data_IF_254993327127
#
_entry.id   IF_254993327127
#
_cell.length_a   1.000
_cell.length_b   1.000
_cell.length_c   1.000
_cell.angle_alpha   90.00
_cell.angle_beta   90.00
_cell.angle_gamma   90.00
#
_symmetry.space_group_name_H-M   'P 1'
#
loop_
_entity.id
_entity.type
_entity.pdbx_description
1 polymer ?
#
# COMPACT_ATOMS: atom_id res chain seq x y z
N UNK A 1 -16.13 3.08 -16.01
CA UNK A 1 -15.27 2.40 -16.22
C UNK A 1 -15.03 1.68 -15.14
N UNK A 2 -15.62 -0.50 -14.92
CA UNK A 2 -15.42 -0.63 -13.70
C UNK A 2 -13.72 -0.56 -12.92
N UNK A 3 -14.25 -0.73 -11.66
CA UNK A 3 -13.22 -0.01 -11.29
C UNK A 3 -11.90 -1.57 -10.25
N UNK A 4 -12.23 -2.03 -10.38
CA UNK A 4 -11.36 -3.47 -10.48
C UNK A 4 -10.58 -3.62 -11.38
N UNK A 5 -10.56 -2.95 -12.32
CA UNK A 5 -9.61 -2.85 -13.68
C UNK A 5 -8.13 -2.49 -13.15
N UNK A 6 -8.33 -1.63 -12.54
CA UNK A 6 -6.98 -0.71 -11.99
C UNK A 6 -6.00 -2.11 -11.26
N UNK A 7 -6.54 -2.55 -10.38
CA UNK A 7 -5.93 -3.61 -9.48
C UNK A 7 -5.22 -4.66 -10.76
N UNK A 8 -6.29 -5.17 -11.11
CA UNK A 8 -6.17 -6.19 -12.59
C UNK A 8 -5.36 -5.87 -13.48
N UNK A 9 -5.14 -4.91 -13.87
CA UNK A 9 -3.94 -4.26 -14.87
C UNK A 9 -3.19 -4.49 -13.98
N UNK A 10 -2.69 -3.45 -12.66
CA UNK A 10 -1.27 -3.68 -12.02
C UNK A 10 -0.54 -5.12 -11.90
N UNK A 11 -1.69 -5.70 -11.75
CA UNK A 11 -0.77 -7.17 -11.10
C UNK A 11 0.07 -7.80 -12.06
N UNK A 12 -0.02 -7.81 -13.71
CA UNK A 12 0.82 -8.52 -14.54
C UNK A 12 2.36 -7.04 -14.53
N UNK A 13 1.66 -6.02 -14.51
CA UNK A 13 2.79 -4.77 -14.63
C UNK A 13 3.39 -5.07 -13.05
N UNK A 14 3.16 -5.12 -12.44
CA UNK A 14 3.88 -5.71 -11.28
C UNK A 14 4.77 -6.51 -11.39
N UNK A 15 4.37 -7.59 -11.83
CA UNK A 15 4.94 -8.92 -11.76
C UNK A 15 6.66 -8.79 -12.99
N UNK A 16 5.82 -7.61 -13.96
CA UNK A 16 7.18 -7.52 -15.33
C UNK A 16 7.94 -6.78 -14.72
N UNK A 17 7.74 -5.96 -14.37
CA UNK A 17 8.21 -4.57 -12.77
C UNK A 17 9.58 -5.41 -12.23
N UNK A 18 9.03 -6.48 -11.50
CA UNK A 18 9.85 -7.32 -10.51
C UNK A 18 11.17 -7.92 -11.68
N UNK A 19 10.67 -8.58 -12.96
CA UNK A 19 11.56 -9.29 -13.78
C UNK A 19 12.55 -8.12 -14.49
N UNK A 20 11.81 -7.07 -14.90
CA UNK A 20 12.69 -5.74 -15.51
C UNK A 20 13.73 -5.08 -14.21
N UNK A 21 13.55 -5.31 -13.17
CA UNK A 21 14.46 -5.19 -12.12
C UNK A 21 15.35 -5.88 -11.83
N UNK A 22 15.52 -7.47 -11.93
CA UNK A 22 15.92 -8.41 -11.63
C UNK A 22 16.89 -8.27 -13.16
N UNK A 23 16.50 -8.01 -13.95
CA UNK A 23 17.74 -8.17 -15.03
C UNK A 23 18.27 -7.10 -14.92
N UNK A 24 17.41 -6.14 -14.92
CA UNK A 24 18.70 -4.97 -14.72
C UNK A 24 20.15 -4.60 -13.65
N UNK A 25 19.12 -5.42 -12.24
CA UNK A 25 20.27 -5.72 -11.38
C UNK A 25 21.54 -6.72 -11.91
N UNK A 26 21.11 -7.39 -12.83
CA UNK A 26 22.42 -8.27 -13.29
C UNK A 26 22.95 -7.65 -14.13
N UNK A 27 22.41 -7.15 -15.33
CA UNK A 27 23.19 -6.15 -16.45
C UNK A 27 24.74 -5.44 -15.63
N UNK A 28 24.11 -4.44 -14.71
CA UNK A 28 24.54 -3.44 -13.84
C UNK A 28 25.43 -3.83 -12.42
N UNK A 29 25.80 -5.23 -12.26
CA UNK A 29 26.42 -6.30 -11.58
C UNK A 29 26.24 -5.56 -10.10
N UNK A 30 24.25 -5.36 -9.87
CA UNK A 30 24.04 -4.65 -8.40
C UNK A 30 22.79 -6.17 -8.48
N UNK A 31 22.78 -7.25 -8.62
CA UNK A 31 21.22 -7.99 -7.67
C UNK A 31 20.96 -8.06 -6.47
N UNK A 32 19.55 -7.34 -6.94
CA UNK A 32 19.31 -6.85 -4.79
C UNK A 32 18.09 -8.35 -5.15
N UNK A 33 18.10 -9.47 -6.07
CA UNK A 33 16.32 -10.32 -5.63
C UNK A 33 18.05 -11.80 -4.81
N UNK A 34 17.49 -12.69 -3.77
CA UNK A 34 17.67 -13.80 -3.35
C UNK A 34 16.32 -14.45 -3.60
N UNK A 35 16.56 -15.50 -4.34
CA UNK A 35 15.20 -15.85 -5.01
C UNK A 35 14.08 -16.64 -3.98
N UNK A 36 15.14 -17.41 -2.84
CA UNK A 36 13.82 -17.74 -1.84
C UNK A 36 13.41 -16.40 -1.14
N UNK A 37 13.64 -15.53 -0.67
CA UNK A 37 13.19 -14.60 -0.55
C UNK A 37 12.26 -13.86 -1.15
N UNK A 38 12.36 -14.12 -2.63
CA UNK A 38 11.78 -13.51 -3.47
C UNK A 38 10.27 -14.15 -3.62
N UNK A 39 10.54 -15.38 -3.75
CA UNK A 39 9.67 -16.85 -2.95
C UNK A 39 8.80 -16.64 -1.91
N UNK A 40 9.15 -16.35 -1.24
CA UNK A 40 8.05 -15.99 0.34
C UNK A 40 7.93 -14.83 -0.10
N UNK A 41 8.54 -13.60 -0.51
CA UNK A 41 7.28 -12.21 -0.54
C UNK A 41 6.02 -12.47 -1.56
N UNK A 42 6.34 -13.01 -2.44
CA UNK A 42 5.43 -13.43 -3.90
C UNK A 42 4.47 -14.57 -2.98
N UNK A 43 4.68 -15.14 -2.51
CA UNK A 43 3.93 -16.36 -1.35
C UNK A 43 2.92 -15.69 -0.24
N UNK A 44 4.02 -14.82 0.15
CA UNK A 44 3.14 -13.76 1.31
C UNK A 44 1.97 -12.97 0.75
N UNK A 45 2.14 -12.75 -0.26
CA UNK A 45 1.17 -11.89 -1.32
C UNK A 45 -0.66 -12.67 -1.76
N UNK A 46 0.10 -13.40 -1.93
CA UNK A 46 -0.68 -14.44 -2.51
C UNK A 46 -1.85 -14.91 -1.40
N UNK A 47 -0.87 -15.45 0.07
CA UNK A 47 -1.74 -16.03 1.41
C UNK A 47 -2.30 -14.35 1.62
N UNK A 48 -1.48 -12.96 1.36
CA UNK A 48 -3.10 -12.07 2.04
C UNK A 48 -4.16 -12.19 1.23
N UNK A 49 -4.04 -12.45 0.22
CA UNK A 49 -5.71 -12.50 -0.55
C UNK A 49 -6.19 -13.53 -0.23
N UNK A 50 -6.22 -14.76 0.60
CA UNK A 50 -7.18 -15.64 1.16
C UNK A 50 -8.52 -14.60 1.85
N UNK A 51 -8.43 -14.03 2.58
CA UNK A 51 -9.54 -12.99 3.41
C UNK A 51 -10.48 -12.59 2.46
N UNK A 52 -9.46 -11.91 1.48
CA UNK A 52 -10.43 -11.34 0.18
C UNK A 52 -11.82 -11.94 -0.76
N UNK A 53 -10.82 -13.24 -0.97
CA UNK A 53 -11.25 -14.47 -1.65
C UNK A 53 -12.56 -15.20 -0.94
N UNK A 54 -12.16 -15.03 0.25
CA UNK A 54 -13.31 -16.00 1.02
C UNK A 54 -14.65 -15.14 2.04
N UNK A 55 -14.44 -13.83 1.48
CA UNK A 55 -15.33 -12.45 1.65
C UNK A 55 -15.80 -12.23 2.87
N UNK A 56 -13.73 -12.66 3.52
CA UNK A 56 -14.03 -11.70 5.31
C UNK A 56 -14.44 -9.89 5.24
N UNK A 57 -15.45 -9.97 4.96
CA UNK A 57 -15.35 -8.50 4.28
C UNK A 57 -15.66 -7.57 5.28
N UNK A 58 -15.44 -8.02 6.57
CA UNK A 58 -15.58 -7.23 7.55
C UNK A 58 -15.45 -5.36 7.62
N UNK A 59 -14.40 -5.39 6.78
CA UNK A 59 -14.59 -3.95 6.48
C UNK A 59 -15.20 -2.85 5.70
N UNK A 60 -15.86 -4.24 4.59
CA UNK A 60 -16.42 -3.24 3.19
C UNK A 60 -18.14 -3.87 4.27
N UNK A 61 -18.20 -4.40 5.02
CA UNK A 61 -19.29 -4.74 5.76
C UNK A 61 -19.39 -2.95 6.62
N UNK A 62 -18.40 -2.55 7.17
CA UNK A 62 -18.32 -1.34 8.25
C UNK A 62 -18.27 -0.24 7.60
N UNK A 63 -17.71 0.04 6.35
CA UNK A 63 -18.06 0.69 5.24
C UNK A 63 -19.35 1.13 4.87
N UNK A 64 -19.53 -0.12 4.06
CA UNK A 64 -21.35 0.30 3.65
C UNK A 64 -22.52 0.75 4.92
N UNK A 65 -21.86 0.27 5.97
CA UNK A 65 -23.10 0.64 6.97
C UNK A 65 -22.62 1.94 7.42
N UNK A 66 -21.82 2.47 7.31
CA UNK A 66 -21.23 3.87 7.61
C UNK A 66 -22.17 5.22 6.72
N UNK A 67 -21.54 4.41 5.41
CA UNK A 67 -22.08 4.93 4.54
C UNK A 67 -23.50 5.09 3.91
N UNK A 68 -24.19 3.98 4.63
CA UNK A 68 -25.76 4.55 4.70
C UNK A 68 -26.32 4.66 6.24
N UNK A 69 -25.58 4.78 6.42
CA UNK A 69 -26.26 5.23 8.07
C UNK A 69 -26.08 6.64 8.98
N UNK A 70 -24.72 7.18 8.29
CA UNK A 70 -23.97 8.20 9.50
C UNK A 70 -23.61 8.95 8.08
N UNK A 71 -23.84 8.77 6.84
CA UNK A 71 -23.14 9.83 5.16
C UNK A 71 -23.34 11.05 5.80
N UNK A 72 -22.69 12.24 5.74
CA UNK A 72 -23.04 13.53 5.77
C UNK A 72 -23.49 14.14 4.20
N UNK A 73 -23.49 13.35 3.08
CA UNK A 73 -23.30 13.77 1.78
C UNK A 73 -23.29 14.96 1.31
N UNK A 74 -21.97 15.41 1.99
CA UNK A 74 -20.76 16.73 1.64
C UNK A 74 -19.95 16.51 0.79
N UNK A 75 -19.97 14.89 0.21
CA UNK A 75 -18.85 14.33 -1.21
C UNK A 75 -19.65 14.01 -2.79
N UNK A 76 -20.23 15.52 -3.19
CA UNK A 76 -20.86 14.29 -4.76
C UNK A 76 -19.61 13.96 -5.74
N UNK A 77 -20.19 12.95 -6.20
CA UNK A 77 -18.94 12.02 -6.85
C UNK A 77 -18.92 12.97 -8.30
N UNK A 78 -19.09 13.63 -8.67
CA UNK A 78 -19.59 14.19 -10.41
C UNK A 78 -18.37 15.41 -9.60
N UNK A 79 -17.80 16.09 -8.48
CA UNK A 79 -17.24 17.61 -8.22
C UNK A 79 -15.66 16.82 -7.89
N UNK A 80 -15.19 17.63 -8.74
CA UNK A 80 -13.44 17.25 -8.93
C UNK A 80 -12.38 17.91 -7.60
N UNK A 81 -13.74 18.48 -6.61
CA UNK A 81 -13.52 18.82 -5.25
C UNK A 81 -13.29 17.48 -4.65
N UNK A 82 -14.18 16.90 -4.71
CA UNK A 82 -14.81 15.60 -3.92
C UNK A 82 -12.96 14.37 -4.07
N UNK A 83 -12.93 14.60 -5.48
CA UNK A 83 -11.47 13.48 -5.88
C UNK A 83 -10.31 13.89 -5.14
N UNK A 84 -10.03 15.71 -5.00
CA UNK A 84 -8.99 16.14 -4.39
C UNK A 84 -8.98 16.31 -2.99
N UNK A 85 -9.50 16.21 -2.32
CA UNK A 85 -10.40 16.14 -0.98
C UNK A 85 -10.08 14.17 -0.64
N UNK A 86 -10.54 13.24 -1.54
CA UNK A 86 -10.23 11.96 -1.19
C UNK A 86 -9.17 11.39 -1.34
N UNK A 87 -8.19 12.12 -1.99
CA UNK A 87 -6.86 12.00 -2.77
C UNK A 87 -5.82 12.28 -1.83
N UNK A 88 -5.82 13.75 -0.83
CA UNK A 88 -5.52 14.36 0.22
C UNK A 88 -5.54 13.69 1.84
N UNK A 89 -7.07 12.90 1.72
CA UNK A 89 -7.45 12.48 2.81
C UNK A 89 -7.19 11.02 3.14
N UNK A 90 -6.91 10.38 2.00
CA UNK A 90 -6.44 9.02 1.91
C UNK A 90 -5.24 8.79 2.12
N UNK A 91 -4.39 9.88 1.72
CA UNK A 91 -2.59 9.35 1.74
C UNK A 91 -2.36 9.77 3.40
N UNK A 92 -3.18 11.01 3.79
CA UNK A 92 -2.99 11.09 5.25
C UNK A 92 -3.48 10.24 6.24
N UNK A 93 -4.58 9.27 5.88
CA UNK A 93 -4.99 8.36 6.73
C UNK A 93 -4.19 7.40 6.56
N UNK A 94 -3.46 7.02 5.69
CA UNK A 94 -2.60 5.91 5.31
C UNK A 94 -1.22 6.35 6.12
N UNK A 95 -0.55 7.78 5.85
CA UNK A 95 0.09 7.70 6.61
C UNK A 95 0.06 7.67 8.02
N UNK A 96 -1.05 8.43 8.89
CA UNK A 96 -1.08 7.89 10.22
C UNK A 96 -1.14 6.41 10.57
N UNK A 97 -2.09 5.46 9.98
CA UNK A 97 -2.65 4.10 9.55
C UNK A 97 -0.74 3.60 9.78
N UNK A 98 0.01 3.75 8.80
CA UNK A 98 1.12 2.81 8.67
C UNK A 98 2.16 3.49 10.13
N UNK A 99 2.13 4.84 10.24
CA UNK A 99 2.86 5.17 11.20
C UNK A 99 2.32 4.69 12.41
N UNK A 100 1.21 4.60 13.14
CA UNK A 100 1.21 3.51 14.20
C UNK A 100 1.05 2.11 14.18
N UNK A 101 1.09 1.37 12.88
CA UNK A 101 1.49 0.14 12.94
C UNK A 101 2.90 0.08 13.03
N UNK A 102 4.29 0.87 13.33
CA UNK A 102 5.14 1.41 13.95
C UNK A 102 5.59 1.39 15.55
N UNK A 103 4.19 2.23 15.75
CA UNK A 103 4.30 2.55 17.24
C UNK A 103 3.88 1.99 18.17
N UNK A 104 2.86 1.07 17.80
CA UNK A 104 1.83 0.08 18.75
C UNK A 104 2.10 -1.63 18.45
N UNK A 105 2.27 -1.89 18.99
CA UNK A 105 2.51 -3.42 19.03
C UNK A 105 2.07 -4.67 18.48
N UNK A 106 0.06 -4.05 18.27
CA UNK A 106 -0.58 -5.11 18.08
C UNK A 106 -0.87 -4.87 16.41
N UNK A 107 -0.30 -3.65 15.99
CA UNK A 107 -0.69 -2.99 14.65
C UNK A 107 0.70 -3.43 14.24
N UNK A 108 1.68 -3.66 14.87
CA UNK A 108 3.58 -3.79 14.08
C UNK A 108 3.29 -4.99 14.08
N UNK A 109 2.27 -6.49 14.92
CA UNK A 109 2.44 -7.63 14.94
C UNK A 109 1.72 -7.77 13.71
N UNK A 110 1.09 -7.13 12.74
CA UNK A 110 0.36 -7.33 11.26
C UNK A 110 1.17 -6.67 10.45
N UNK A 111 2.40 -5.51 10.69
CA UNK A 111 2.82 -5.02 9.70
C UNK A 111 4.32 -5.57 9.54
N UNK A 112 4.89 -5.73 10.47
CA UNK A 112 6.42 -6.74 10.31
C UNK A 112 6.81 -7.82 9.37
N UNK A 113 5.30 -8.54 9.06
CA UNK A 113 5.43 -9.42 7.90
C UNK A 113 6.33 -8.41 6.78
N UNK A 114 5.75 -7.56 6.34
CA UNK A 114 6.25 -6.47 5.33
C UNK A 114 7.67 -6.31 5.70
N UNK A 115 8.30 -5.69 6.88
CA UNK A 115 9.48 -5.37 6.76
C UNK A 115 10.38 -6.61 7.44
N UNK A 116 10.18 -8.14 7.29
CA UNK A 116 10.80 -9.11 7.12
C UNK A 116 11.74 -9.51 6.31
N UNK A 117 11.48 -8.65 5.42
CA UNK A 117 12.28 -8.83 3.67
C UNK A 117 13.81 -9.19 4.06
N UNK A 118 14.50 -9.94 2.98
CA UNK A 118 16.20 -9.92 3.72
C UNK A 118 16.69 -9.03 2.83
N UNK A 119 16.14 -8.90 1.67
CA UNK A 119 16.37 -7.74 0.82
C UNK A 119 15.17 -7.04 0.31
N UNK A 120 15.67 -5.65 -0.16
CA UNK A 120 14.72 -4.98 -0.34
C UNK A 120 14.98 -4.73 -2.17
N UNK A 121 13.46 -4.84 -2.51
CA UNK A 121 13.34 -4.90 -4.01
C UNK A 121 11.91 -4.82 -4.37
N UNK A 122 11.84 -4.71 -5.59
CA UNK A 122 9.81 -4.68 -5.95
C UNK A 122 9.11 -6.00 -5.40
N UNK A 123 9.97 -7.14 -5.29
CA UNK A 123 9.04 -8.19 -4.61
C UNK A 123 8.75 -8.36 -3.07
N UNK A 124 9.32 -6.98 -2.78
CA UNK A 124 9.14 -6.60 -1.25
C UNK A 124 7.87 -5.81 -0.85
N UNK A 125 7.70 -4.84 -2.14
CA UNK A 125 6.19 -4.88 -2.20
C UNK A 125 5.29 -5.93 -2.25
N UNK A 126 5.22 -7.04 -2.71
CA UNK A 126 4.40 -7.94 -2.35
C UNK A 126 3.48 -8.18 -0.87
N UNK A 127 5.04 -8.80 -0.13
CA UNK A 127 4.80 -8.66 0.92
C UNK A 127 3.66 -8.19 2.03
N UNK A 128 2.23 -8.62 1.94
CA UNK A 128 1.30 -7.77 2.37
C UNK A 128 0.75 -8.77 3.79
N UNK A 129 0.30 -8.26 4.97
CA UNK A 129 -0.68 -8.90 5.93
C UNK A 129 -2.01 -9.35 5.36
N UNK A 130 -2.01 -11.09 5.82
CA UNK A 130 -3.50 -10.82 5.77
C UNK A 130 -4.32 -10.66 6.88
N UNK A 131 -4.08 -10.06 7.50
CA UNK A 131 -4.45 -9.79 9.11
C UNK A 131 -5.30 -8.20 9.00
N UNK A 132 -4.38 -7.16 7.95
CA UNK A 132 -4.90 -5.58 7.73
C UNK A 132 -6.35 -5.15 7.59
N UNK A 133 -7.03 -6.26 7.39
CA UNK A 133 -8.54 -6.18 7.20
C UNK A 133 -9.33 -5.71 8.93
N UNK A 134 -8.97 -6.53 9.80
CA UNK A 134 -8.99 -5.88 10.84
C UNK A 134 -8.91 -4.54 11.59
N UNK A 135 -8.09 -3.69 11.26
CA UNK A 135 -7.59 -2.89 11.62
C UNK A 135 -8.07 -1.85 10.21
N UNK A 136 -7.93 -1.77 8.96
CA UNK A 136 -8.56 -1.16 8.09
C UNK A 136 -9.95 -0.25 8.30
N UNK A 137 -10.67 -0.53 8.77
CA UNK A 137 -12.15 0.23 8.55
C UNK A 137 -11.95 1.34 10.13
N UNK A 138 -11.03 1.21 10.88
CA UNK A 138 -10.80 2.07 12.13
C UNK A 138 -10.32 3.29 11.49
N UNK A 139 -9.53 3.17 10.34
CA UNK A 139 -8.91 4.36 9.95
C UNK A 139 -9.54 5.15 8.83
N UNK A 140 -9.96 4.60 7.89
CA UNK A 140 -10.72 4.81 6.72
C UNK A 140 -12.95 4.98 7.08
N UNK A 141 -12.97 4.74 7.91
CA UNK A 141 -14.50 4.83 7.78
C UNK A 141 -14.77 6.42 8.12
N UNK A 142 -13.97 7.24 8.64
CA UNK A 142 -14.48 8.54 8.13
C UNK A 142 -14.41 9.02 6.75
N UNK A 143 -13.69 9.36 6.15
CA UNK A 143 -14.06 9.05 4.75
C UNK A 143 -15.78 8.35 4.14
N UNK A 144 -15.94 7.27 4.35
CA UNK A 144 -17.51 7.58 4.19
C UNK A 144 -18.25 8.16 5.09
N UNK A 145 -18.00 8.37 6.26
CA UNK A 145 -19.18 9.21 7.10
C UNK A 145 -18.94 10.60 6.45
N UNK A 146 -17.74 11.18 5.95
CA UNK A 146 -18.12 12.81 5.50
C UNK A 146 -18.68 12.70 3.82
N UNK A 147 -18.86 11.27 3.73
CA UNK A 147 -19.30 11.59 1.99
C UNK A 147 -18.55 10.95 1.07
N UNK A 148 -17.66 10.66 1.53
CA UNK A 148 -16.73 9.80 -0.18
C UNK A 148 -17.64 8.79 -0.77
N UNK A 149 -18.14 8.76 -2.05
CA UNK A 149 -18.11 7.52 -2.91
C UNK A 149 -17.48 6.70 -2.64
N UNK A 150 -17.99 5.90 -2.75
CA UNK A 150 -17.40 4.21 -2.46
C UNK A 150 -16.17 3.88 -4.17
N UNK A 151 -16.52 4.66 -4.98
CA UNK A 151 -15.71 4.77 -6.48
C UNK A 151 -15.07 5.53 -6.07
N UNK A 152 -14.83 6.26 -5.72
CA UNK A 152 -13.79 7.42 -5.31
C UNK A 152 -13.14 6.99 -4.57
N UNK A 153 -13.02 6.34 -3.39
CA UNK A 153 -12.58 5.71 -2.51
C UNK A 153 -11.56 4.53 -2.82
N UNK A 154 -11.96 3.66 -3.73
CA UNK A 154 -11.39 2.51 -4.07
C UNK A 154 -10.67 3.12 -4.92
N UNK A 155 -10.81 4.30 -6.49
CA UNK A 155 -10.12 4.37 -7.10
C UNK A 155 -8.81 4.99 -6.17
N UNK A 156 -8.87 5.86 -5.28
CA UNK A 156 -7.77 6.54 -4.49
C UNK A 156 -7.11 5.51 -4.34
N UNK A 157 -7.46 4.89 -3.50
CA UNK A 157 -6.73 3.59 -2.85
C UNK A 157 -6.16 2.85 -3.86
N UNK A 158 -6.72 2.46 -5.05
CA UNK A 158 -5.85 1.78 -5.95
C UNK A 158 -4.47 2.70 -6.78
N UNK A 159 -4.64 4.01 -7.09
CA UNK A 159 -3.92 4.82 -7.30
C UNK A 159 -2.67 4.64 -6.11
N UNK A 160 -2.67 4.89 -4.82
CA UNK A 160 -1.74 4.69 -3.65
C UNK A 160 -1.09 3.68 -3.59
N UNK A 161 -2.04 2.56 -4.06
CA UNK A 161 -1.31 0.93 -4.21
C UNK A 161 -0.11 1.02 -4.58
N UNK A 162 -0.64 1.67 -6.42
CA UNK A 162 0.34 1.75 -7.45
C UNK A 162 1.40 2.41 -7.06
N UNK A 163 1.43 3.74 -6.92
CA UNK A 163 2.42 4.33 -5.90
C UNK A 163 3.53 3.59 -5.08
N UNK A 164 3.08 3.19 -4.54
CA UNK A 164 3.18 2.21 -2.86
C UNK A 164 4.13 1.30 -3.61
N UNK A 165 4.15 0.87 -4.77
CA UNK A 165 4.68 0.05 -5.32
C UNK A 165 5.84 -0.11 -5.78
N UNK A 166 6.28 1.08 -6.88
CA UNK A 166 7.44 1.61 -7.48
C UNK A 166 8.32 2.05 -6.23
N UNK A 167 8.14 2.30 -5.28
CA UNK A 167 9.13 2.90 -4.14
C UNK A 167 9.73 1.78 -3.94
N UNK A 168 9.85 0.23 -3.32
CA UNK A 168 10.37 -0.90 -3.19
C UNK A 168 11.78 -1.19 -4.06
N UNK A 169 12.41 -0.29 -4.07
CA UNK A 169 13.63 -0.85 -5.39
C UNK A 169 15.16 0.13 -4.88
N UNK A 170 16.28 -0.60 -4.91
CA UNK A 170 17.35 -0.05 -4.37
C UNK A 170 17.99 1.21 -5.75
N UNK A 171 17.32 0.70 -7.02
CA UNK A 171 17.99 1.19 -8.37
C UNK A 171 17.88 2.44 -8.55
N UNK A 172 16.76 2.97 -7.64
CA UNK A 172 16.33 4.22 -7.98
C UNK A 172 17.24 5.08 -6.76
N UNK A 173 17.94 6.26 -7.12
CA UNK A 173 19.00 7.26 -6.54
C UNK A 173 18.05 8.10 -5.46
N UNK A 174 18.43 8.83 -4.82
CA UNK A 174 18.21 10.35 -4.20
C UNK A 174 18.05 11.55 -4.99
N UNK A 175 16.07 11.58 -5.25
CA UNK A 175 15.74 12.21 -6.61
C UNK A 175 15.47 13.93 -5.91
N UNK A 176 16.59 14.22 -4.76
CA UNK A 176 16.95 15.27 -4.73
C UNK A 176 15.67 16.10 -4.23
N UNK A 177 14.82 17.54 -4.21
CA UNK A 177 13.93 18.08 -3.53
C UNK A 177 12.68 17.47 -4.01
N UNK A 178 12.52 16.20 -4.92
CA UNK A 178 11.27 15.62 -4.68
C UNK A 178 11.06 15.47 -3.44
N UNK A 179 12.49 14.60 -2.89
CA UNK A 179 12.07 13.61 -1.44
C UNK A 179 11.58 14.75 -0.38
N UNK A 180 11.44 15.82 -0.44
CA UNK A 180 10.90 16.73 0.33
C UNK A 180 9.49 17.07 0.92
N UNK A 181 8.46 16.56 -0.58
CA UNK A 181 7.14 16.15 -0.53
C UNK A 181 6.68 14.57 -1.14
N UNK A 182 7.40 13.70 -1.34
CA UNK A 182 7.35 12.91 -1.62
C UNK A 182 7.99 11.40 -1.42
N UNK A 183 6.95 10.56 -0.96
CA UNK A 183 7.71 9.55 -0.73
C UNK A 183 8.89 8.20 -1.43
N UNK A 184 9.71 8.44 -1.85
CA UNK A 184 10.95 7.99 -2.96
C UNK A 184 11.49 6.41 -2.61
N UNK A 185 12.41 6.04 -3.31
CA UNK A 185 12.26 4.98 -2.97
C UNK A 185 13.64 5.11 -2.29
N UNK A 186 14.09 5.91 -2.31
CA UNK A 186 15.40 6.44 -1.40
C UNK A 186 15.09 6.82 0.22
N UNK A 187 13.85 7.42 0.36
CA UNK A 187 13.27 7.50 1.80
C UNK A 187 12.85 5.88 2.64
N UNK A 188 11.93 5.08 1.28
CA UNK A 188 11.39 4.15 2.00
C UNK A 188 12.36 2.86 2.07
N UNK A 189 13.52 3.25 1.56
CA UNK A 189 14.75 2.37 1.75
C UNK A 189 14.87 2.58 3.11
N UNK A 190 15.44 3.99 4.07
CA UNK A 190 15.58 4.03 4.88
C UNK A 190 14.77 3.39 6.12
N UNK A 191 13.52 3.91 5.98
CA UNK A 191 12.28 3.18 6.11
C UNK A 191 12.29 1.94 6.89
N UNK A 192 12.76 0.64 5.64
CA UNK A 192 13.02 -0.81 5.63
C UNK A 192 14.06 -0.81 6.55
N UNK A 193 14.59 0.10 6.57
CA UNK A 193 16.61 -0.33 7.14
C UNK A 193 16.56 -0.58 9.08
N UNK A 194 17.00 -1.52 8.94
CA UNK A 194 17.57 -2.73 10.30
C UNK A 194 18.45 -2.01 10.67
N UNK A 195 19.39 -1.10 10.68
CA UNK A 195 20.40 -0.07 11.35
C UNK A 195 19.72 0.86 12.48
N UNK A 196 20.54 0.65 13.84
CA UNK A 196 19.96 0.74 14.91
C UNK A 196 19.86 2.68 14.90
N UNK A 197 19.92 3.01 13.85
CA UNK A 197 20.12 4.91 13.65
C UNK A 197 18.19 5.37 13.20
N UNK A 198 18.30 3.72 12.25
CA UNK A 198 17.05 4.35 11.44
C UNK A 198 15.88 3.45 12.21
N UNK A 199 15.80 2.74 13.34
CA UNK A 199 14.44 2.04 14.16
C UNK A 199 14.34 3.10 14.93
N UNK A 200 12.90 4.03 15.26
CA UNK A 200 12.26 4.36 16.37
C UNK A 200 11.73 3.55 17.62
#
# INVERSE_FOLDING_TARGET
>A
MDKSIIIFYAIPVFFLLIVIEFIYGLIVKNNTYRMNDTFVSISIGLISRIPVILNLGFSAFVFALAATTFNLKLMPVDSWITWVVAFLMYDLIYYIQHRLHHEIKILWATHVVHHHGEEFNMSTAMRQTSTGWLWKWMFYTPMMVIGIPAEVFITVGGINLVYQYWVHTEHVPKLGWLEKIFITPSNHRVHHAKNPEYID
#
